data_IF_127774247509
#
_entry.id   IF_127774247509
#
_cell.length_a   1.000
_cell.length_b   1.000
_cell.length_c   1.000
_cell.angle_alpha   90.00
_cell.angle_beta   90.00
_cell.angle_gamma   90.00
#
_symmetry.space_group_name_H-M   'P 1'
#
loop_
_entity.id
_entity.type
_entity.pdbx_description
1 polymer ?
#
# COMPACT_ATOMS: atom_id res chain seq x y z
N UNK A 1 -0.50 -12.21 -2.14
CA UNK A 1 0.42 -11.65 -2.55
C UNK A 1 1.90 -11.69 -2.39
N UNK A 2 2.92 -11.38 -2.96
CA UNK A 2 4.28 -11.45 -2.90
C UNK A 2 4.96 -10.21 -2.54
N UNK A 3 5.33 -9.89 -1.82
CA UNK A 3 6.53 -8.67 -1.21
C UNK A 3 7.92 -9.23 -1.60
N UNK A 4 8.29 -8.39 -2.42
CA UNK A 4 9.55 -8.60 -2.71
C UNK A 4 10.48 -7.54 -2.18
N UNK A 5 10.34 -6.61 -1.51
CA UNK A 5 10.85 -5.19 -1.01
C UNK A 5 11.79 -5.08 -1.40
N UNK A 6 12.41 -4.81 -2.73
CA UNK A 6 13.31 -3.99 -4.02
C UNK A 6 14.37 -5.00 -3.96
N UNK A 7 14.29 -6.22 -3.73
CA UNK A 7 15.18 -7.01 -3.13
C UNK A 7 15.72 -7.93 -4.62
N UNK A 8 15.05 -7.36 -6.12
CA UNK A 8 15.50 -8.63 -7.01
C UNK A 8 15.78 -7.34 -8.37
N UNK A 9 16.31 -8.29 -9.51
CA UNK A 9 16.41 -7.76 -10.91
C UNK A 9 15.59 -8.17 -11.62
N UNK A 10 15.51 -7.53 -12.82
CA UNK A 10 14.75 -8.15 -13.98
C UNK A 10 14.93 -9.31 -13.94
N UNK A 11 15.66 -10.05 -14.27
CA UNK A 11 15.90 -11.56 -14.71
C UNK A 11 15.15 -12.58 -13.33
N UNK A 12 15.75 -11.91 -12.51
CA UNK A 12 15.32 -13.12 -11.17
C UNK A 12 13.69 -12.46 -11.09
N UNK A 13 12.98 -11.88 -11.04
CA UNK A 13 11.92 -11.16 -11.14
C UNK A 13 11.31 -11.99 -11.87
N UNK A 14 11.58 -11.81 -13.24
CA UNK A 14 10.78 -12.57 -14.62
C UNK A 14 10.59 -14.12 -14.12
N UNK A 15 11.84 -14.91 -13.82
CA UNK A 15 11.79 -16.18 -13.28
C UNK A 15 11.18 -16.82 -12.07
N UNK A 16 10.94 -15.93 -11.70
CA UNK A 16 10.35 -16.32 -9.92
C UNK A 16 9.15 -16.10 -10.24
N UNK A 17 8.36 -15.07 -11.37
CA UNK A 17 7.34 -15.02 -11.71
C UNK A 17 6.87 -16.18 -12.01
N UNK A 18 7.60 -16.65 -13.29
CA UNK A 18 7.36 -17.65 -13.99
C UNK A 18 7.36 -19.07 -13.10
N UNK A 19 7.48 -18.76 -12.10
CA UNK A 19 8.04 -20.72 -11.17
C UNK A 19 6.83 -20.52 -10.21
N UNK A 20 5.98 -19.12 -10.15
CA UNK A 20 5.14 -19.07 -8.96
C UNK A 20 3.71 -18.99 -9.99
N UNK A 21 3.88 -19.19 -11.16
CA UNK A 21 2.49 -18.64 -11.85
C UNK A 21 1.77 -19.52 -11.39
N UNK A 22 1.62 -21.10 -11.11
CA UNK A 22 0.54 -22.36 -10.71
C UNK A 22 -0.52 -21.48 -10.09
N UNK A 23 0.44 -20.80 -8.46
CA UNK A 23 -0.29 -20.78 -7.18
C UNK A 23 -0.94 -19.03 -7.70
N UNK A 24 -1.01 -18.67 -8.99
CA UNK A 24 -2.22 -17.40 -9.15
C UNK A 24 -2.27 -16.30 -8.29
N UNK A 25 -0.93 -15.76 -7.98
CA UNK A 25 -0.72 -14.80 -6.98
C UNK A 25 -1.53 -13.53 -7.38
N UNK A 26 -2.55 -12.78 -6.28
CA UNK A 26 -3.07 -11.65 -6.77
C UNK A 26 -2.21 -10.48 -7.19
N UNK A 27 -0.89 -10.19 -6.67
CA UNK A 27 0.40 -9.53 -7.46
C UNK A 27 1.06 -9.93 -6.71
N UNK A 28 2.13 -9.37 -7.59
CA UNK A 28 3.68 -9.00 -6.51
C UNK A 28 4.38 -7.92 -6.91
N UNK A 29 4.65 -7.68 -5.71
CA UNK A 29 4.89 -6.09 -5.25
C UNK A 29 6.58 -6.06 -5.06
N UNK A 30 7.12 -4.29 -5.28
CA UNK A 30 8.14 -3.79 -5.36
C UNK A 30 9.53 -5.38 -5.34
N UNK A 31 9.47 -5.47 -6.60
CA UNK A 31 10.52 -6.16 -7.13
C UNK A 31 11.41 -5.65 -7.67
N UNK A 32 11.20 -4.51 -7.67
CA UNK A 32 12.56 -3.42 -8.25
C UNK A 32 12.63 -2.18 -7.08
N UNK A 33 14.01 -2.01 -7.55
CA UNK A 33 13.92 -0.09 -6.58
C UNK A 33 13.10 0.19 -7.21
N UNK A 34 12.62 1.77 -6.48
CA UNK A 34 11.65 2.51 -7.07
C UNK A 34 12.39 3.79 -8.26
N UNK A 35 13.52 3.56 -8.19
CA UNK A 35 13.86 4.65 -9.44
C UNK A 35 14.27 3.97 -10.76
N UNK A 36 14.22 2.22 -10.63
CA UNK A 36 14.38 1.85 -11.95
C UNK A 36 12.96 1.61 -12.75
N UNK A 37 12.59 2.89 -13.27
CA UNK A 37 11.43 3.02 -14.27
C UNK A 37 11.40 1.97 -15.74
N UNK A 38 13.31 1.77 -16.14
CA UNK A 38 13.11 1.02 -17.26
C UNK A 38 13.16 -0.75 -16.59
N UNK A 39 13.66 -0.82 -15.82
CA UNK A 39 13.52 -2.04 -15.48
C UNK A 39 11.79 -2.75 -14.97
N UNK A 40 11.20 -1.60 -14.58
CA UNK A 40 9.64 -2.16 -14.51
C UNK A 40 8.93 -2.03 -16.03
N UNK A 41 9.26 -1.29 -17.00
CA UNK A 41 8.60 -1.68 -18.54
C UNK A 41 9.25 -2.93 -18.78
N UNK A 42 10.70 -3.22 -18.06
CA UNK A 42 10.86 -4.23 -19.27
C UNK A 42 10.50 -5.66 -18.34
N UNK A 43 10.27 -5.57 -16.76
CA UNK A 43 9.52 -6.69 -16.33
C UNK A 43 7.70 -6.46 -16.76
N UNK A 44 7.18 -5.66 -16.76
CA UNK A 44 5.73 -5.18 -17.59
C UNK A 44 5.49 -6.29 -19.15
N UNK A 45 6.51 -5.59 -19.77
CA UNK A 45 6.50 -6.17 -21.34
C UNK A 45 6.70 -8.32 -20.95
N UNK A 46 7.61 -8.47 -20.52
CA UNK A 46 7.70 -9.66 -20.27
C UNK A 46 7.27 -10.71 -18.91
N UNK A 47 5.90 -9.71 -18.46
CA UNK A 47 5.20 -10.39 -17.29
C UNK A 47 3.68 -9.87 -17.52
N UNK A 48 3.26 -9.44 -19.09
CA UNK A 48 1.82 -9.30 -19.25
C UNK A 48 0.47 -9.86 -18.29
N UNK A 49 0.91 -11.17 -18.06
CA UNK A 49 -0.29 -11.72 -17.29
C UNK A 49 -0.02 -11.60 -15.76
N UNK A 50 0.65 -10.94 -15.41
CA UNK A 50 1.06 -10.81 -13.44
C UNK A 50 0.45 -9.38 -13.30
N UNK A 51 -0.22 -9.13 -12.48
CA UNK A 51 -0.90 -7.88 -11.50
C UNK A 51 0.77 -7.57 -11.02
N UNK A 52 1.04 -6.50 -11.36
CA UNK A 52 2.21 -5.91 -10.59
C UNK A 52 1.94 -3.87 -10.07
N UNK A 53 2.40 -4.48 -8.69
CA UNK A 53 2.42 -3.29 -7.79
C UNK A 53 3.52 -2.40 -7.33
N UNK A 54 3.72 -1.75 -6.78
CA UNK A 54 4.48 -1.13 -6.40
C UNK A 54 4.09 0.87 -5.96
N UNK A 55 5.18 1.19 -5.02
CA UNK A 55 4.81 2.95 -4.86
C UNK A 55 5.33 2.98 -3.13
N UNK A 56 5.28 2.16 -2.17
CA UNK A 56 5.69 2.91 -0.59
C UNK A 56 6.57 3.20 -0.72
N UNK A 57 8.33 3.21 -1.55
CA UNK A 57 8.80 3.86 -1.46
C UNK A 57 8.84 4.94 -2.39
N UNK A 58 7.93 5.53 -3.27
CA UNK A 58 7.53 6.32 -4.07
C UNK A 58 6.84 7.44 -3.20
N UNK A 59 7.41 9.17 -3.54
CA UNK A 59 7.21 10.04 -2.89
C UNK A 59 7.00 11.22 -4.00
N UNK A 60 5.97 11.88 -3.42
CA UNK A 60 5.18 12.70 -4.40
C UNK A 60 3.68 12.05 -5.24
N UNK A 61 3.61 12.74 -5.75
CA UNK A 61 2.94 12.07 -6.94
C UNK A 61 3.53 11.64 -8.50
N UNK A 62 4.75 12.52 -8.59
CA UNK A 62 5.32 12.46 -9.70
C UNK A 62 6.04 10.61 -10.18
N UNK A 63 6.59 10.30 -9.10
CA UNK A 63 7.25 8.94 -9.68
C UNK A 63 5.56 8.26 -10.21
N UNK A 64 4.61 8.14 -9.76
CA UNK A 64 3.50 7.52 -9.79
C UNK A 64 2.90 8.12 -11.09
N UNK A 65 3.08 9.62 -11.76
CA UNK A 65 2.47 10.07 -13.05
C UNK A 65 3.41 8.88 -14.13
N UNK A 66 4.79 8.88 -13.57
CA UNK A 66 5.26 8.22 -14.98
C UNK A 66 5.00 6.72 -14.66
N UNK A 67 5.35 5.95 -13.48
CA UNK A 67 4.54 4.42 -13.95
C UNK A 67 3.30 4.66 -14.49
N UNK A 68 2.31 5.76 -14.40
CA UNK A 68 0.88 5.33 -15.19
C UNK A 68 1.13 5.73 -16.77
N UNK A 69 2.01 6.79 -16.91
CA UNK A 69 2.20 7.00 -18.28
C UNK A 69 2.63 5.87 -19.21
N UNK A 70 3.87 5.33 -18.55
CA UNK A 70 4.93 4.39 -19.04
C UNK A 70 3.98 2.69 -18.65
N UNK A 71 2.80 2.39 -18.21
CA UNK A 71 1.90 1.34 -17.92
C UNK A 71 2.70 -0.03 -17.14
N UNK A 72 3.45 0.67 -16.23
CA UNK A 72 4.19 -0.01 -15.29
C UNK A 72 3.53 -0.82 -14.22
N UNK A 73 2.55 -0.29 -13.36
CA UNK A 73 1.99 -0.89 -12.42
C UNK A 73 0.25 -0.71 -12.54
N UNK A 74 -0.17 -2.09 -11.51
CA UNK A 74 -1.33 -2.23 -12.34
C UNK A 74 -2.13 -1.84 -11.01
N UNK A 75 -1.49 -1.61 -9.70
CA UNK A 75 -1.68 -1.32 -8.59
C UNK A 75 -0.80 -0.15 -7.93
N UNK A 76 -1.11 1.07 -6.99
CA UNK A 76 0.05 2.06 -6.64
C UNK A 76 -0.50 2.34 -5.57
N UNK A 77 0.91 2.13 -4.47
CA UNK A 77 0.65 1.70 -2.81
C UNK A 77 1.39 2.74 -2.30
N UNK A 78 0.90 4.30 -2.37
CA UNK A 78 1.82 5.09 -1.45
C UNK A 78 1.47 4.89 0.15
N UNK A 79 2.73 4.78 0.94
CA UNK A 79 2.16 5.09 2.15
C UNK A 79 1.88 7.00 2.56
N UNK A 80 0.83 6.89 3.03
CA UNK A 80 0.25 7.82 3.30
C UNK A 80 0.96 8.98 4.52
N UNK A 81 1.57 8.15 4.76
CA UNK A 81 2.78 9.15 5.93
C UNK A 81 4.42 9.21 5.31
N UNK A 82 4.60 9.04 3.85
CA UNK A 82 5.80 8.80 3.19
C UNK A 82 5.80 9.90 1.96
N UNK A 83 4.62 9.72 1.97
CA UNK A 83 4.19 10.61 -0.22
C UNK A 83 3.99 12.16 -0.34
N UNK A 84 3.31 12.11 0.93
CA UNK A 84 3.43 13.94 1.30
C UNK A 84 2.15 13.50 1.85
N UNK A 85 1.33 12.80 2.49
CA UNK A 85 -0.01 12.78 3.68
C UNK A 85 -0.87 13.03 2.13
N UNK A 86 -2.13 12.81 2.79
CA UNK A 86 -3.88 12.70 2.85
C UNK A 86 -3.88 13.12 0.77
N UNK A 87 -3.39 14.26 0.78
CA UNK A 87 -3.25 15.66 -0.31
C UNK A 87 -2.76 14.51 -1.14
N UNK A 88 -1.79 13.99 -1.16
CA UNK A 88 -0.72 13.59 -2.38
C UNK A 88 -1.74 12.56 -2.39
N UNK A 89 -1.78 11.40 -1.65
CA UNK A 89 -2.63 10.45 -1.78
C UNK A 89 -3.91 10.86 -2.53
N UNK A 90 -4.97 11.67 -2.84
CA UNK A 90 -6.13 11.92 -3.02
C UNK A 90 -5.34 12.09 -4.91
N UNK A 91 -4.49 13.13 -4.97
CA UNK A 91 -3.91 13.14 -6.55
C UNK A 91 -3.83 12.17 -7.07
N UNK A 92 -2.88 11.20 -6.32
CA UNK A 92 -2.66 10.03 -6.99
C UNK A 92 -3.95 9.22 -7.61
N UNK A 93 -4.36 8.56 -6.41
CA UNK A 93 -5.69 8.10 -6.76
C UNK A 93 -6.54 8.74 -7.95
N UNK A 94 -6.90 9.82 -8.19
CA UNK A 94 -7.35 9.97 -9.33
C UNK A 94 -6.48 10.06 -10.48
N UNK A 95 -5.54 10.31 -10.64
CA UNK A 95 -4.50 10.24 -11.72
C UNK A 95 -4.45 8.51 -12.17
N UNK A 96 -4.70 7.82 -11.05
CA UNK A 96 -4.85 6.19 -10.97
C UNK A 96 -5.91 5.80 -11.54
N UNK A 97 -6.86 6.40 -11.06
CA UNK A 97 -8.77 6.42 -11.38
C UNK A 97 -9.25 6.64 -12.75
N UNK A 98 -8.21 7.78 -13.61
CA UNK A 98 -8.44 8.27 -14.80
C UNK A 98 -7.32 7.36 -15.29
N UNK A 99 -6.79 6.29 -15.37
CA UNK A 99 -5.67 5.51 -16.04
C UNK A 99 -6.45 4.42 -15.67
N UNK A 100 -7.63 3.99 -15.13
CA UNK A 100 -7.99 2.58 -14.74
C UNK A 100 -7.57 1.63 -13.75
N UNK A 101 -6.72 2.36 -13.00
CA UNK A 101 -5.69 1.62 -11.92
C UNK A 101 -5.91 2.00 -10.52
N UNK A 102 -5.63 0.78 -10.13
CA UNK A 102 -5.99 0.64 -8.80
C UNK A 102 -5.46 1.45 -7.28
N UNK A 103 -5.52 2.01 -6.71
CA UNK A 103 -4.76 2.67 -5.43
C UNK A 103 -4.61 1.43 -4.05
N UNK A 104 -4.04 0.77 -3.80
CA UNK A 104 -3.77 0.04 -2.12
C UNK A 104 -2.61 0.88 -1.42
N UNK A 105 -3.12 2.02 -0.40
CA UNK A 105 -2.21 1.86 0.35
C UNK A 105 -1.51 0.96 1.11
N UNK A 106 -0.11 1.22 0.80
CA UNK A 106 0.74 0.83 2.28
C UNK A 106 0.60 1.01 3.36
N UNK A 107 -0.13 0.17 4.31
CA UNK A 107 -0.81 0.55 5.75
C UNK A 107 -1.73 1.16 5.91
N UNK A 108 -2.42 0.80 4.66
CA UNK A 108 -3.65 1.59 4.56
C UNK A 108 -4.86 1.51 5.39
N UNK A 109 -5.03 0.51 6.03
CA UNK A 109 -6.07 -0.15 7.12
C UNK A 109 -4.74 0.00 8.39
N UNK A 110 -3.89 0.35 8.75
CA UNK A 110 -3.25 0.34 10.13
C UNK A 110 -3.30 1.79 10.88
N UNK A 111 -3.94 2.71 10.23
CA UNK A 111 -4.37 3.69 11.68
C UNK A 111 -5.37 4.72 10.36
N UNK A 112 -6.13 5.89 11.39
CA UNK A 112 -7.27 6.59 10.92
C UNK A 112 -7.44 7.41 9.64
N UNK A 113 -6.16 7.90 9.20
CA UNK A 113 -5.50 8.50 7.70
C UNK A 113 -6.04 7.43 6.86
N UNK A 114 -5.38 6.67 6.69
CA UNK A 114 -5.16 4.97 6.12
C UNK A 114 -6.70 4.64 5.57
N UNK A 115 -7.61 4.47 6.73
CA UNK A 115 -9.43 4.39 6.44
C UNK A 115 -9.50 5.34 6.35
N UNK A 116 -9.85 5.98 6.43
CA UNK A 116 -10.27 7.72 6.16
C UNK A 116 -10.29 7.67 4.52
N UNK A 117 -8.98 7.46 4.04
CA UNK A 117 -8.42 7.22 2.75
C UNK A 117 -9.41 6.41 1.33
N UNK A 118 -8.83 5.02 2.45
CA UNK A 118 -9.40 3.82 1.58
C UNK A 118 -11.30 3.83 1.37
N UNK A 119 -11.51 4.07 2.90
CA UNK A 119 -13.07 4.53 2.61
C UNK A 119 -13.78 5.64 1.79
N UNK A 120 -13.37 6.86 1.65
CA UNK A 120 -13.57 7.67 0.71
C UNK A 120 -12.93 7.42 -0.82
N UNK A 121 -12.49 6.59 -1.39
CA UNK A 121 -11.74 6.58 -2.56
C UNK A 121 -12.42 5.08 -3.26
N UNK A 122 -13.00 5.43 -4.87
CA UNK A 122 -13.68 4.38 -5.46
C UNK A 122 -12.70 3.53 -6.00
N UNK A 123 -11.99 3.71 -6.44
CA UNK A 123 -10.53 2.74 -6.75
C UNK A 123 -9.66 2.70 -5.60
N UNK A 124 -9.87 2.38 -4.66
CA UNK A 124 -9.20 1.43 -3.27
C UNK A 124 -9.58 0.24 -2.72
N UNK A 125 -10.19 -0.91 -3.58
CA UNK A 125 -10.88 -2.24 -2.57
C UNK A 125 -9.98 -2.65 -2.03
N UNK A 126 -8.87 -2.82 -1.80
CA UNK A 126 -8.28 -3.05 -0.24
C UNK A 126 -7.28 -2.09 0.70
N UNK A 127 -7.15 -2.21 1.88
CA UNK A 127 -6.59 -1.75 3.11
C UNK A 127 -5.61 -3.14 3.73
N UNK A 128 -4.15 -2.25 3.68
CA UNK A 128 -3.51 -3.22 4.21
C UNK A 128 -3.17 -3.12 5.31
N UNK A 129 -3.48 -4.78 6.14
CA UNK A 129 -3.57 -4.80 7.58
C UNK A 129 -2.09 -5.68 7.96
N UNK A 130 -1.10 -5.02 8.32
CA UNK A 130 0.25 -5.69 9.11
C UNK A 130 -0.46 -6.53 10.56
N UNK A 131 0.39 -7.39 10.78
CA UNK A 131 -0.23 -7.96 11.93
C UNK A 131 1.19 -8.00 12.58
N UNK A 132 1.60 -7.44 13.52
CA UNK A 132 3.17 -7.66 14.19
C UNK A 132 3.82 -8.62 15.38
N UNK A 133 3.14 -10.04 15.05
CA UNK A 133 3.32 -11.11 16.22
C UNK A 133 3.58 -12.12 15.58
N UNK A 134 4.14 -13.03 16.46
CA UNK A 134 4.11 -14.88 16.17
C UNK A 134 2.85 -15.45 15.71
N UNK A 135 3.23 -16.65 14.55
CA UNK A 135 1.59 -16.78 14.49
C UNK A 135 0.76 -17.87 15.85
N UNK A 136 -0.13 -17.22 15.70
CA UNK A 136 -0.60 -18.12 16.70
C UNK A 136 -1.42 -17.04 17.61
N UNK A 137 -1.38 -16.10 17.77
CA UNK A 137 -1.43 -14.99 18.61
C UNK A 137 -2.66 -14.44 18.12
N UNK A 138 -3.68 -14.68 19.24
CA UNK A 138 -5.14 -14.01 18.23
C UNK A 138 -4.82 -12.38 17.86
N UNK A 139 -5.92 -11.62 17.20
CA UNK A 139 -5.19 -10.27 16.42
C UNK A 139 -5.30 -9.08 17.37
N UNK A 140 -6.72 -9.44 18.68
CA UNK A 140 -7.04 -8.57 19.22
C UNK A 140 -5.50 -8.20 20.53
N UNK A 141 -4.89 -9.25 20.26
CA UNK A 141 -3.47 -9.50 21.32
C UNK A 141 -2.27 -8.51 20.64
N UNK A 142 -2.43 -8.88 19.19
CA UNK A 142 -1.49 -8.75 18.13
C UNK A 142 -1.49 -6.92 18.40
N UNK A 143 -2.52 -6.48 17.82
CA UNK A 143 -2.95 -4.99 17.33
C UNK A 143 -2.39 -4.50 18.03
N UNK A 144 -1.78 -2.98 17.40
CA UNK A 144 -1.58 -2.04 18.33
C UNK A 144 -3.01 -1.19 18.26
N UNK A 145 -1.95 -0.20 19.97
CA UNK A 145 -3.33 0.46 20.49
C UNK A 145 -4.38 1.43 19.79
N UNK A 146 -5.28 1.17 19.54
CA UNK A 146 -6.21 2.28 18.65
C UNK A 146 -6.37 1.72 17.30
N UNK A 147 -5.71 0.54 16.98
CA UNK A 147 -5.90 0.19 15.09
C UNK A 147 -7.32 -0.84 15.76
N UNK A 148 -8.29 -0.61 14.70
CA UNK A 148 -9.43 -1.67 14.02
C UNK A 148 -8.71 -3.02 14.15
N UNK A 149 -9.89 -4.24 14.55
CA UNK A 149 -9.64 -5.28 14.43
C UNK A 149 -10.15 -5.73 13.36
N UNK A 150 -9.71 -6.22 12.03
CA UNK A 150 -10.55 -6.92 10.88
C UNK A 150 -11.09 -7.97 11.91
N UNK A 151 -12.73 -8.25 10.91
CA UNK A 151 -13.20 -9.31 11.15
C UNK A 151 -13.32 -10.09 9.95
N UNK A 152 -13.50 -11.48 9.78
CA UNK A 152 -13.64 -12.05 8.32
C UNK A 152 -13.33 -11.45 7.41
N UNK A 153 -11.76 -10.93 7.70
CA UNK A 153 -11.26 -10.65 6.84
C UNK A 153 -11.67 -8.74 5.89
N UNK A 154 -12.93 -7.94 6.84
CA UNK A 154 -13.33 -6.79 6.72
C UNK A 154 -13.23 -5.62 8.19
N UNK A 155 -12.70 -4.43 7.99
CA UNK A 155 -12.69 -3.56 9.05
C UNK A 155 -14.03 -2.86 9.10
N UNK A 156 -14.81 -2.89 9.89
CA UNK A 156 -15.90 -2.35 9.79
C UNK A 156 -15.48 -0.59 10.28
N UNK A 157 -15.79 0.48 9.54
CA UNK A 157 -15.26 1.66 9.59
C UNK A 157 -16.52 2.57 9.32
N UNK A 158 -16.78 3.36 10.18
CA UNK A 158 -17.76 4.23 10.24
C UNK A 158 -17.84 5.51 10.80
N UNK A 159 -16.84 6.61 10.29
CA UNK A 159 -16.76 7.90 10.82
C UNK A 159 -17.81 8.51 11.29
N UNK A 160 -17.75 8.78 12.58
CA UNK A 160 -19.08 8.89 13.64
C UNK A 160 -19.01 10.58 13.51
N UNK A 161 -17.98 11.44 13.59
CA UNK A 161 -17.37 12.58 14.43
C UNK A 161 -16.56 13.66 13.13
N UNK A 162 -16.26 14.65 13.20
CA UNK A 162 -15.58 15.38 12.34
C UNK A 162 -14.46 15.00 12.62
N UNK A 163 -13.17 14.83 11.44
CA UNK A 163 -11.91 14.64 11.71
C UNK A 163 -11.29 13.21 11.45
N UNK A 164 -10.17 12.80 12.31
CA UNK A 164 -10.01 11.56 11.64
C UNK A 164 -10.25 10.67 12.71
N UNK A 165 -10.62 11.26 13.72
CA UNK A 165 -10.83 9.92 15.04
C UNK A 165 -10.04 9.92 15.95
N UNK A 166 -8.68 10.93 15.69
CA UNK A 166 -7.61 10.77 16.42
C UNK A 166 -7.97 11.49 17.83
N UNK A 167 -7.36 11.08 18.83
CA UNK A 167 -6.96 12.38 20.54
C UNK A 167 -5.86 11.94 21.08
N UNK A 168 -5.25 13.19 21.49
CA UNK A 168 -4.56 12.82 22.47
C UNK A 168 -4.48 13.93 23.77
N UNK A 169 -4.11 12.81 24.91
CA UNK A 169 -4.51 13.06 26.44
C UNK A 169 -3.52 13.90 26.47
N UNK A 170 -3.67 15.30 27.21
CA UNK A 170 -2.40 15.40 28.15
C UNK A 170 -1.64 14.91 28.70
N UNK A 171 -2.19 13.72 29.06
CA UNK A 171 -1.39 13.01 30.43
C UNK A 171 -0.10 12.07 29.36
N UNK A 172 -0.43 11.77 28.07
CA UNK A 172 0.02 11.32 27.37
C UNK A 172 1.54 12.05 26.69
N UNK A 173 1.95 13.29 27.40
CA UNK A 173 2.89 14.67 26.77
C UNK A 173 3.83 14.45 27.66
N UNK A 174 5.11 13.63 28.00
CA UNK A 174 5.95 13.74 29.35
C UNK A 174 7.14 14.63 28.52
N UNK A 175 8.00 15.36 29.82
CA UNK A 175 9.13 16.20 28.94
C UNK A 175 10.07 15.18 28.72
N UNK A 176 10.15 15.73 27.05
CA UNK A 176 11.55 14.99 26.66
C UNK A 176 12.93 14.88 27.41
N UNK A 177 13.21 13.94 27.85
CA UNK A 177 14.28 13.42 28.80
C UNK A 177 14.91 14.27 30.18
N UNK A 178 13.62 13.92 30.87
CA UNK A 178 13.70 13.97 32.26
C UNK A 178 14.07 12.57 33.00
#
# INVERSE_FOLDING_TARGET
MLDCYMAFDVEYTVRLAERLRPYRLKWMEEYLIPEDIEGHKEVRKRLPWQTLASGEHMYTRFPYQQMIKYDCLDILQPDIHWVGGLSECIKIAHMASAAGKMVCLHGGALNPYGLHFTWAMPNTPWGEYFVGSAPGIPLEEAARPGSLIPKDSYIEFAPSAPGFGLGMEEEWLEPWGS
#
